data_IF_342151047875
#
_entry.id   IF_342151047875
#
_cell.length_a   1.000
_cell.length_b   1.000
_cell.length_c   1.000
_cell.angle_alpha   90.00
_cell.angle_beta   90.00
_cell.angle_gamma   90.00
#
_symmetry.space_group_name_H-M   'P 1'
#
loop_
_entity.id
_entity.type
_entity.pdbx_description
1 polymer ?
#
# COMPACT_ATOMS: atom_id res chain seq x y z
N UNK A 1 3.96 -5.35 2.10
CA UNK A 1 4.12 -4.76 0.47
C UNK A 1 5.51 -3.73 0.93
N UNK A 2 4.79 -2.72 1.07
CA UNK A 2 5.76 -1.81 1.37
C UNK A 2 7.74 -1.83 1.88
N UNK A 3 7.29 -2.17 2.74
CA UNK A 3 8.64 -2.86 4.03
C UNK A 3 9.15 -3.97 2.65
N UNK A 4 8.93 -4.67 2.53
CA UNK A 4 9.32 -5.63 1.86
C UNK A 4 9.81 -5.64 0.23
N UNK A 5 9.03 -4.57 0.10
CA UNK A 5 9.96 -3.79 -1.82
C UNK A 5 10.59 -2.85 -1.13
N UNK A 6 11.02 -2.10 -0.49
CA UNK A 6 12.01 -1.29 -0.34
C UNK A 6 13.18 -1.90 0.07
N UNK A 7 13.21 -3.22 0.69
CA UNK A 7 14.09 -4.03 0.87
C UNK A 7 14.63 -4.79 -0.34
N UNK A 8 13.45 -5.17 -1.34
CA UNK A 8 13.62 -5.59 -2.52
C UNK A 8 14.70 -4.99 -3.46
N UNK A 9 14.17 -3.63 -3.80
CA UNK A 9 14.57 -2.46 -4.29
C UNK A 9 16.27 -2.56 -3.65
N UNK A 10 16.62 -2.43 -2.62
CA UNK A 10 18.08 -2.14 -2.58
C UNK A 10 18.96 -2.88 -2.17
N UNK A 11 18.27 -4.72 -1.66
CA UNK A 11 18.77 -5.98 -1.54
C UNK A 11 19.87 -6.06 -2.32
N UNK A 12 20.79 -6.89 -2.11
CA UNK A 12 21.72 -7.70 -2.84
C UNK A 12 21.29 -8.49 -4.18
N UNK A 13 21.71 -8.65 -5.27
CA UNK A 13 21.42 -9.69 -5.81
C UNK A 13 21.48 -11.13 -5.81
N UNK A 14 22.29 -11.58 -4.71
CA UNK A 14 22.31 -12.52 -4.31
C UNK A 14 20.92 -13.49 -3.55
N UNK A 15 20.74 -12.49 -2.98
CA UNK A 15 19.13 -12.73 -2.62
C UNK A 15 18.13 -12.03 -2.98
N UNK A 16 17.89 -11.78 -4.22
CA UNK A 16 17.28 -11.65 -5.06
C UNK A 16 16.73 -10.25 -5.02
N UNK A 17 17.60 -9.27 -4.33
CA UNK A 17 17.45 -8.20 -4.89
C UNK A 17 17.98 -7.44 -6.07
N UNK A 18 17.47 -6.03 -6.10
CA UNK A 18 17.84 -5.39 -7.16
C UNK A 18 18.87 -4.39 -7.24
N UNK A 19 19.70 -4.22 -6.01
CA UNK A 19 20.75 -3.53 -5.76
C UNK A 19 20.72 -1.28 -6.36
N UNK A 20 19.29 -1.44 -6.42
CA UNK A 20 18.92 -0.03 -6.31
C UNK A 20 19.40 0.54 -5.59
N UNK A 21 19.98 2.08 -5.56
CA UNK A 21 20.77 3.30 -4.72
C UNK A 21 19.30 4.08 -4.03
N UNK A 22 19.51 4.66 -2.68
CA UNK A 22 18.77 5.27 -2.06
C UNK A 22 17.79 5.96 -2.99
N UNK A 23 18.89 6.88 -3.38
CA UNK A 23 18.07 7.70 -4.22
C UNK A 23 17.05 7.32 -5.47
N UNK A 24 17.28 6.24 -6.13
CA UNK A 24 16.29 5.39 -6.96
C UNK A 24 15.10 4.83 -6.15
N UNK A 25 15.49 4.71 -5.06
CA UNK A 25 14.20 3.71 -4.00
C UNK A 25 13.22 4.97 -3.77
N UNK A 26 13.79 5.90 -3.41
CA UNK A 26 13.36 7.46 -2.79
C UNK A 26 12.39 7.74 -3.95
N UNK A 27 12.86 8.17 -5.22
CA UNK A 27 12.47 8.69 -6.50
C UNK A 27 11.22 7.60 -6.46
N UNK A 28 11.13 6.60 -6.84
CA UNK A 28 10.36 5.25 -7.31
C UNK A 28 9.18 5.70 -5.76
N UNK A 29 9.35 5.06 -4.63
CA UNK A 29 8.41 5.49 -3.80
C UNK A 29 7.78 6.63 -3.64
N UNK A 30 8.30 7.66 -3.36
CA UNK A 30 7.85 8.71 -3.34
C UNK A 30 7.03 9.25 -4.67
N UNK A 31 7.59 9.25 -6.06
CA UNK A 31 6.39 9.40 -7.08
C UNK A 31 5.23 8.63 -7.15
N UNK A 32 5.49 7.05 -6.47
CA UNK A 32 4.33 6.31 -6.85
C UNK A 32 3.12 6.36 -5.66
N UNK A 33 3.82 6.62 -4.29
CA UNK A 33 3.38 7.20 -3.69
C UNK A 33 1.95 8.36 -3.38
N UNK A 34 2.85 9.55 -4.16
CA UNK A 34 1.98 10.82 -4.41
C UNK A 34 1.07 9.77 -5.65
N UNK A 35 1.43 9.22 -6.37
CA UNK A 35 0.18 8.85 -7.61
C UNK A 35 -0.74 8.55 -6.57
N UNK A 36 -0.61 7.30 -5.35
CA UNK A 36 -1.60 6.49 -4.82
C UNK A 36 -2.45 7.52 -4.42
N UNK A 37 -2.13 8.29 -3.37
CA UNK A 37 -2.67 9.33 -2.92
C UNK A 37 -3.56 10.47 -3.51
N UNK A 38 -2.71 11.12 -4.36
CA UNK A 38 -3.82 12.04 -5.30
C UNK A 38 -4.82 11.35 -6.10
N UNK A 39 -4.37 10.69 -6.58
CA UNK A 39 -5.80 10.11 -8.07
C UNK A 39 -6.87 9.40 -7.30
N UNK A 40 -7.11 8.99 -6.09
CA UNK A 40 -8.27 8.62 -5.20
C UNK A 40 -9.15 10.01 -5.82
N UNK A 41 -8.50 10.92 -5.48
CA UNK A 41 -9.64 12.17 -5.96
C UNK A 41 -9.92 12.40 -7.04
N UNK A 42 -9.35 11.43 -8.13
CA UNK A 42 -9.96 11.36 -9.72
C UNK A 42 -10.91 9.76 -9.91
N UNK A 43 -10.36 8.84 -9.21
CA UNK A 43 -10.69 7.68 -9.74
C UNK A 43 -12.00 7.38 -8.20
N UNK A 44 -12.39 8.12 -7.28
CA UNK A 44 -13.90 8.20 -6.91
C UNK A 44 -14.74 8.54 -8.06
N UNK A 45 -14.51 9.87 -8.19
CA UNK A 45 -15.77 10.17 -9.65
C UNK A 45 -15.95 8.92 -10.62
N UNK A 46 -14.71 8.33 -11.44
CA UNK A 46 -14.66 7.31 -12.20
C UNK A 46 -15.71 6.13 -11.80
N UNK A 47 -15.59 5.83 -10.04
CA UNK A 47 -16.14 4.42 -9.55
C UNK A 47 -17.65 4.95 -9.39
N UNK A 48 -18.24 6.12 -9.31
CA UNK A 48 -19.50 6.50 -8.98
C UNK A 48 -20.08 6.43 -10.69
N UNK A 49 -19.33 6.86 -11.55
CA UNK A 49 -19.92 6.65 -13.09
C UNK A 49 -19.91 5.56 -13.28
N UNK A 50 -19.04 4.45 -13.78
CA UNK A 50 -18.78 3.12 -14.51
C UNK A 50 -19.70 2.44 -13.08
N UNK A 51 -19.43 2.49 -12.31
CA UNK A 51 -20.15 1.40 -10.71
C UNK A 51 -18.87 1.04 -10.47
N UNK A 52 -19.08 0.74 -9.31
CA UNK A 52 -17.87 0.14 -8.63
C UNK A 52 -18.01 -1.04 -8.34
N UNK A 53 -18.22 -2.13 -8.86
CA UNK A 53 -18.34 -4.11 -9.28
C UNK A 53 -17.37 -3.33 -10.63
N UNK A 54 -17.30 -2.67 -11.46
CA UNK A 54 -16.73 -2.92 -12.64
C UNK A 54 -15.19 -2.44 -12.28
N UNK A 55 -15.24 -0.83 -11.57
CA UNK A 55 -13.95 -0.28 -11.33
C UNK A 55 -12.90 -1.21 -10.37
N UNK A 56 -13.61 -2.31 -9.47
CA UNK A 56 -12.96 -2.47 -8.67
C UNK A 56 -12.01 -4.35 -9.58
N UNK A 57 -13.29 -4.59 -10.53
CA UNK A 57 -12.81 -5.93 -11.11
C UNK A 57 -11.47 -5.11 -11.70
N UNK A 58 -11.65 -4.08 -12.43
CA UNK A 58 -10.57 -3.84 -13.47
C UNK A 58 -8.80 -3.14 -12.37
N UNK A 59 -9.49 -2.84 -10.76
CA UNK A 59 -8.29 -2.38 -10.16
C UNK A 59 -7.58 -3.71 -9.52
N UNK A 60 -8.33 -5.09 -9.36
CA UNK A 60 -8.00 -6.35 -9.45
C UNK A 60 -7.36 -6.89 -10.35
N UNK A 61 -7.25 -7.13 -11.63
CA UNK A 61 -6.75 -7.08 -13.06
C UNK A 61 -5.48 -6.03 -12.92
N UNK A 62 -5.43 -5.20 -12.70
CA UNK A 62 -4.31 -4.29 -13.07
C UNK A 62 -3.47 -5.18 -11.61
N UNK A 63 -3.59 -4.98 -9.97
CA UNK A 63 -3.09 -5.46 -9.11
C UNK A 63 -2.23 -7.03 -9.65
N UNK A 64 -2.98 -7.75 -9.78
CA UNK A 64 -2.76 -9.39 -10.17
C UNK A 64 -1.40 -9.56 -11.15
N UNK A 65 -1.56 -8.45 -12.60
CA UNK A 65 -1.07 -8.09 -13.49
C UNK A 65 -0.16 -7.91 -13.31
N UNK A 66 -0.09 -6.54 -12.43
CA UNK A 66 1.24 -6.02 -11.67
C UNK A 66 2.51 -6.93 -10.82
N UNK A 67 1.49 -7.60 -9.69
CA UNK A 67 1.85 -8.54 -9.06
C UNK A 67 2.99 -9.38 -9.98
N UNK A 68 2.37 -10.11 -11.13
CA UNK A 68 3.07 -11.12 -11.90
C UNK A 68 3.83 -10.77 -12.63
N UNK A 69 4.08 -9.40 -12.98
CA UNK A 69 5.25 -9.03 -13.86
C UNK A 69 6.20 -7.69 -13.32
N UNK A 70 5.88 -7.76 -12.16
CA UNK A 70 6.80 -7.10 -11.36
C UNK A 70 8.34 -7.35 -11.28
N UNK A 71 8.29 -8.92 -10.62
CA UNK A 71 9.63 -9.52 -10.70
C UNK A 71 10.52 -9.68 -12.14
N UNK A 72 9.42 -9.62 -13.19
CA UNK A 72 10.19 -9.72 -14.32
C UNK A 72 11.42 -8.73 -14.65
N UNK A 73 10.85 -7.58 -14.30
CA UNK A 73 11.69 -6.43 -14.60
C UNK A 73 13.07 -6.15 -13.43
N UNK A 74 14.37 -5.83 -14.13
CA UNK A 74 15.09 -5.76 -13.35
C UNK A 74 15.92 -4.44 -13.66
N UNK A 75 15.47 -3.45 -14.82
CA UNK A 75 15.95 -2.15 -14.72
C UNK A 75 15.34 -1.31 -13.82
N UNK A 76 15.77 -0.35 -13.60
CA UNK A 76 14.89 0.68 -12.58
C UNK A 76 14.02 1.16 -13.27
N UNK A 77 13.91 1.68 -14.79
CA UNK A 77 13.15 2.21 -15.36
C UNK A 77 11.72 1.40 -15.72
N UNK A 78 12.00 -0.15 -15.47
CA UNK A 78 10.80 -1.41 -15.68
C UNK A 78 9.88 -1.02 -14.56
N UNK A 79 10.93 -1.85 -13.78
CA UNK A 79 10.51 -1.45 -11.80
C UNK A 79 9.69 -0.01 -11.64
N UNK A 80 10.14 0.66 -12.60
CA UNK A 80 9.62 2.55 -12.36
C UNK A 80 8.12 2.07 -12.57
N UNK A 81 7.71 1.60 -13.92
CA UNK A 81 6.52 1.57 -14.95
C UNK A 81 5.83 1.18 -14.36
N UNK A 82 6.32 -0.61 -14.03
CA UNK A 82 5.55 -1.63 -13.54
C UNK A 82 4.97 -0.97 -11.40
N UNK A 83 5.48 -0.08 -10.76
CA UNK A 83 4.75 -0.09 -9.62
C UNK A 83 4.24 1.36 -9.68
N UNK A 84 4.45 2.04 -10.71
CA UNK A 84 3.50 3.17 -11.36
C UNK A 84 1.97 2.64 -11.93
N UNK A 85 2.37 1.43 -12.48
CA UNK A 85 0.88 0.63 -13.31
C UNK A 85 -0.04 0.00 -11.85
N UNK A 86 1.26 -0.78 -10.55
CA UNK A 86 0.69 -0.91 -9.27
C UNK A 86 -0.37 0.23 -8.45
N UNK A 87 0.47 1.59 -8.57
CA UNK A 87 -0.26 2.61 -7.87
C UNK A 87 -1.66 2.77 -8.45
N UNK A 88 -1.67 2.27 -9.43
CA UNK A 88 -2.75 3.00 -10.56
C UNK A 88 -4.44 2.47 -10.18
N UNK A 89 -3.93 0.99 -9.64
CA UNK A 89 -4.70 -0.25 -9.30
C UNK A 89 -5.13 -0.09 -8.38
N UNK A 90 -3.99 0.34 -7.52
CA UNK A 90 -4.34 0.76 -5.58
C UNK A 90 -4.92 2.08 -5.84
N UNK A 91 -4.99 3.12 -6.56
CA UNK A 91 -5.89 4.49 -6.27
C UNK A 91 -7.22 4.15 -6.74
N UNK A 92 -8.13 3.41 -7.84
CA UNK A 92 -9.14 2.82 -7.81
C UNK A 92 -9.90 1.62 -7.04
N UNK A 93 -9.00 1.32 -6.00
CA UNK A 93 -9.01 0.53 -5.03
C UNK A 93 -9.70 0.98 -3.75
N UNK A 94 -8.91 1.71 -3.41
CA UNK A 94 -9.47 2.70 -2.11
C UNK A 94 -10.26 3.42 -2.04
N UNK A 95 -10.59 4.38 -2.81
CA UNK A 95 -11.95 4.62 -2.67
C UNK A 95 -13.35 4.34 -2.52
N UNK A 96 -12.93 3.25 -3.28
CA UNK A 96 -14.44 2.48 -3.71
C UNK A 96 -15.05 1.55 -2.36
N UNK A 97 -13.63 1.14 -1.87
CA UNK A 97 -13.50 0.61 -0.44
C UNK A 97 -14.41 0.93 0.44
N UNK A 98 -13.83 2.20 0.61
CA UNK A 98 -14.47 3.40 1.89
C UNK A 98 -15.56 4.04 1.26
N UNK A 99 -16.12 3.77 0.71
CA UNK A 99 -17.75 4.58 0.13
C UNK A 99 -18.14 3.59 -0.11
N UNK A 100 -17.93 2.11 -0.38
CA UNK A 100 -18.51 0.77 0.21
C UNK A 100 -18.98 0.88 1.60
N UNK A 101 -18.46 1.18 2.38
CA UNK A 101 -18.66 1.33 3.94
C UNK A 101 -19.67 2.45 4.02
N UNK A 102 -19.21 3.22 3.36
CA UNK A 102 -19.82 4.85 3.94
C UNK A 102 -21.47 4.99 3.49
N UNK A 103 -21.78 4.02 2.17
CA UNK A 103 -22.90 3.74 1.57
C UNK A 103 -23.76 2.79 1.86
N UNK A 104 -23.23 1.86 2.76
CA UNK A 104 -23.61 0.86 3.40
C UNK A 104 -24.20 0.79 4.95
N UNK A 105 -23.46 2.10 5.66
CA UNK A 105 -24.20 2.35 6.93
C UNK A 105 -24.87 3.81 6.87
N UNK A 106 -25.20 4.15 7.99
CA UNK A 106 -26.37 5.12 8.23
C UNK A 106 -25.55 5.59 9.39
N UNK A 107 -26.11 6.65 9.86
CA UNK A 107 -25.54 7.45 11.35
C UNK A 107 -25.54 6.87 12.62
N UNK A 108 -26.52 5.68 12.37
CA UNK A 108 -26.72 4.59 14.14
C UNK A 108 -25.30 3.93 14.06
N UNK A 109 -24.85 3.40 12.76
CA UNK A 109 -23.86 2.32 12.78
C UNK A 109 -22.37 2.89 12.15
N UNK A 110 -22.16 4.10 11.65
CA UNK A 110 -21.17 4.13 10.41
C UNK A 110 -20.19 3.69 11.50
N UNK A 111 -19.96 4.37 12.71
CA UNK A 111 -18.52 4.42 13.43
C UNK A 111 -18.16 2.81 13.87
N UNK A 112 -19.28 2.18 13.81
CA UNK A 112 -18.76 0.59 13.69
C UNK A 112 -18.37 0.05 12.02
N UNK A 113 -19.14 0.19 11.39
CA UNK A 113 -18.55 -0.16 9.86
C UNK A 113 -17.11 0.55 9.89
N UNK A 114 -17.04 1.62 9.84
CA UNK A 114 -15.59 2.27 9.80
C UNK A 114 -14.58 1.39 10.83
N UNK A 115 -14.85 1.07 12.00
CA UNK A 115 -14.60 0.30 12.98
C UNK A 115 -13.51 -0.88 12.39
N UNK A 116 -14.79 -1.82 12.36
CA UNK A 116 -14.48 -3.42 11.44
C UNK A 116 -13.73 -2.88 10.07
N UNK A 117 -13.54 -2.15 9.12
CA UNK A 117 -13.20 -1.65 7.97
C UNK A 117 -11.36 -1.07 8.33
N UNK A 118 -11.16 -0.92 9.37
CA UNK A 118 -10.03 -0.09 9.94
C UNK A 118 -9.57 -1.17 10.80
N UNK A 119 -10.45 -2.08 11.56
CA UNK A 119 -9.57 -3.26 12.01
C UNK A 119 -9.39 -4.46 10.75
N UNK A 120 -9.72 -4.64 10.09
CA UNK A 120 -9.53 -5.69 9.09
C UNK A 120 -8.27 -4.86 7.87
N UNK A 121 -8.28 -4.02 8.38
CA UNK A 121 -6.90 -3.18 7.50
C UNK A 121 -5.31 -3.40 8.47
N UNK A 122 -5.79 -3.08 9.80
CA UNK A 122 -4.50 -3.50 10.93
C UNK A 122 -4.44 -4.91 11.12
N UNK A 123 -5.41 -6.45 11.27
CA UNK A 123 -5.27 -7.83 11.07
C UNK A 123 -3.92 -7.72 9.25
N UNK A 124 -5.19 -7.23 8.43
CA UNK A 124 -4.34 -7.54 6.98
C UNK A 124 -2.55 -7.13 7.35
N UNK A 125 -2.28 -5.54 7.55
CA UNK A 125 -1.02 -4.84 8.35
C UNK A 125 -0.08 -6.13 9.07
N UNK A 126 -0.62 -6.59 9.83
CA UNK A 126 -0.52 -7.65 10.64
C UNK A 126 0.27 -9.19 10.26
N UNK A 127 -0.78 -9.50 9.18
CA UNK A 127 -0.35 -10.67 8.76
C UNK A 127 0.68 -10.80 7.34
N UNK A 128 0.26 -9.82 7.04
CA UNK A 128 0.90 -9.77 5.58
C UNK A 128 2.41 -9.55 5.94
N UNK A 129 3.23 -8.89 6.74
CA UNK A 129 4.67 -9.61 7.05
C UNK A 129 4.74 -10.65 7.31
N UNK A 130 4.28 -11.44 8.43
CA UNK A 130 4.55 -12.93 8.82
C UNK A 130 4.19 -13.81 7.64
N UNK A 131 3.31 -13.85 6.15
CA UNK A 131 3.52 -14.57 5.20
C UNK A 131 4.67 -14.23 4.32
N UNK A 132 5.36 -13.19 4.54
CA UNK A 132 6.91 -12.89 4.18
C UNK A 132 7.76 -13.76 4.52
N UNK A 133 7.75 -13.95 5.81
CA UNK A 133 8.25 -14.69 6.10
C UNK A 133 8.67 -16.29 5.92
N UNK A 134 7.33 -16.55 5.29
CA UNK A 134 7.40 -17.86 4.64
C UNK A 134 8.30 -18.08 3.66
N UNK A 135 8.44 -16.88 2.51
CA UNK A 135 9.31 -17.00 1.33
C UNK A 135 10.56 -16.47 1.51
N UNK A 136 11.18 -16.29 2.84
CA UNK A 136 12.16 -15.50 2.55
C UNK A 136 13.86 -16.54 1.92
N UNK A 137 14.50 -15.55 0.95
CA UNK A 137 15.08 -16.23 0.56
C UNK A 137 14.70 -16.03 -1.04
N UNK A 138 13.69 -15.95 -1.09
CA UNK A 138 12.68 -16.16 -2.98
C UNK A 138 11.84 -14.97 -2.89
N UNK A 139 12.85 -13.57 -3.32
CA UNK A 139 11.77 -12.17 -3.10
C UNK A 139 10.88 -12.22 -3.56
N UNK A 140 10.94 -12.78 -4.83
CA UNK A 140 10.06 -12.90 -6.49
C UNK A 140 8.47 -13.72 -6.02
N UNK A 141 8.42 -14.78 -5.21
CA UNK A 141 7.55 -15.43 -4.86
C UNK A 141 6.76 -14.69 -4.01
N UNK A 142 7.01 -13.59 -3.38
CA UNK A 142 6.26 -12.53 -2.18
C UNK A 142 5.49 -12.05 -3.53
N UNK A 143 5.73 -11.73 -4.53
CA UNK A 143 5.01 -11.40 -5.80
C UNK A 143 3.86 -12.24 -5.78
N UNK A 144 4.00 -13.02 -6.38
CA UNK A 144 3.10 -14.19 -6.80
C UNK A 144 2.30 -14.58 -5.50
N UNK A 145 2.69 -14.48 -4.17
CA UNK A 145 1.72 -14.81 -3.28
C UNK A 145 0.93 -13.61 -3.04
N UNK A 146 1.36 -12.16 -3.60
CA UNK A 146 0.43 -11.21 -3.57
C UNK A 146 -0.30 -11.23 -4.23
N UNK A 147 -0.35 -11.97 -5.88
CA UNK A 147 -1.10 -11.75 -7.05
C UNK A 147 -1.93 -12.86 -6.85
N UNK A 148 -2.01 -14.02 -6.10
CA UNK A 148 -2.53 -14.85 -5.58
C UNK A 148 -4.03 -14.72 -4.53
N UNK A 149 -3.17 -14.01 -3.67
CA UNK A 149 -4.17 -13.32 -2.67
C UNK A 149 -5.27 -12.37 -3.18
N UNK A 150 -4.79 -11.17 -4.37
CA UNK A 150 -5.40 -10.59 -4.36
C UNK A 150 -6.30 -10.86 -5.52
N UNK A 151 -6.42 -12.12 -6.32
CA UNK A 151 -6.99 -13.24 -7.15
C UNK A 151 -7.93 -13.44 -6.91
N UNK A 152 -8.25 -14.23 -5.19
CA UNK A 152 -8.87 -14.87 -4.46
C UNK A 152 -10.18 -13.50 -4.07
N UNK A 153 -9.65 -12.10 -4.26
CA UNK A 153 -10.60 -10.89 -4.53
C UNK A 153 -12.09 -11.08 -5.75
N UNK A 154 -11.31 -11.62 -6.72
CA UNK A 154 -12.30 -11.72 -7.95
C UNK A 154 -13.74 -12.83 -7.31
N UNK A 155 -13.54 -14.02 -6.00
CA UNK A 155 -14.54 -14.85 -5.75
C UNK A 155 -15.12 -14.17 -4.84
N UNK A 156 -14.78 -12.93 -3.99
CA UNK A 156 -15.69 -12.19 -3.55
C UNK A 156 -16.19 -11.31 -3.95
N UNK A 157 -16.02 -10.51 -5.75
CA UNK A 157 -16.24 -9.77 -5.83
C UNK A 157 -17.94 -9.93 -6.71
N UNK A 158 -17.40 -11.63 -6.90
CA UNK A 158 -19.57 -12.20 -7.31
C UNK A 158 -20.51 -12.13 -6.44
N UNK A 159 -20.21 -12.25 -4.85
CA UNK A 159 -20.59 -11.87 -4.25
C UNK A 159 -21.43 -10.38 -3.75
N UNK A 160 -20.43 -9.84 -4.32
CA UNK A 160 -20.24 -8.08 -4.06
C UNK A 160 -21.51 -7.44 -4.31
N UNK A 161 -22.49 -6.61 -3.90
CA UNK A 161 -23.98 -5.96 -4.23
C UNK A 161 -23.07 -4.53 -4.05
N UNK A 162 -23.29 -4.21 -5.11
CA UNK A 162 -23.11 -2.66 -5.15
C UNK A 162 -24.07 -1.43 -4.64
N UNK A 163 -23.87 -0.60 -3.91
CA UNK A 163 -24.87 0.04 -3.37
C UNK A 163 -24.91 1.03 -4.08
N UNK A 164 -26.69 1.53 -3.79
CA UNK A 164 -27.43 2.05 -4.67
C UNK A 164 -26.30 3.53 -5.15
N UNK A 165 -26.61 3.84 -6.57
CA UNK A 165 -25.86 5.01 -7.07
C UNK A 165 -26.98 5.94 -7.25
N UNK A 166 -26.62 7.59 -7.00
CA UNK A 166 -27.34 7.87 -7.04
C UNK A 166 -27.63 8.78 -8.41
N UNK A 167 -28.80 8.79 -8.95
CA UNK A 167 -29.29 9.39 -10.81
C UNK A 167 -28.63 10.30 -11.46
N UNK A 168 -28.39 11.53 -10.45
CA UNK A 168 -27.54 13.07 -10.96
C UNK A 168 -26.33 12.59 -11.61
N UNK A 169 -25.52 11.62 -10.91
CA UNK A 169 -23.98 10.99 -11.20
C UNK A 169 -23.96 10.39 -12.10
N UNK A 170 -24.62 9.79 -12.51
CA UNK A 170 -24.63 8.49 -13.79
C UNK A 170 -24.66 9.70 -15.05
N UNK A 171 -25.45 10.78 -14.96
CA UNK A 171 -25.90 11.62 -15.86
C UNK A 171 -24.65 12.65 -16.23
N UNK A 172 -23.89 12.86 -15.14
CA UNK A 172 -22.77 14.22 -15.76
C UNK A 172 -21.67 13.47 -16.63
N UNK A 173 -21.14 14.35 -17.12
CA UNK A 173 -20.10 14.04 -18.41
C UNK A 173 -18.92 13.98 -17.30
N UNK A 174 -18.05 12.66 -17.79
CA UNK A 174 -16.80 12.75 -16.76
C UNK A 174 -15.98 14.17 -16.59
N UNK A 175 -15.78 14.69 -17.83
CA UNK A 175 -15.44 16.19 -17.94
C UNK A 175 -15.43 17.23 -16.67
N UNK A 176 -17.10 17.13 -16.79
CA UNK A 176 -17.57 18.21 -15.67
C UNK A 176 -17.79 17.51 -14.47
N UNK A 177 -17.73 16.60 -14.09
CA UNK A 177 -17.06 15.74 -12.76
C UNK A 177 -15.77 16.26 -12.60
N UNK A 178 -14.50 15.70 -13.34
CA UNK A 178 -13.19 16.01 -13.19
C UNK A 178 -13.03 17.52 -13.07
N UNK A 179 -13.83 18.44 -13.65
CA UNK A 179 -13.35 19.61 -13.74
C UNK A 179 -14.04 19.99 -12.82
N UNK A 180 -15.06 19.79 -11.94
CA UNK A 180 -16.13 20.37 -10.91
C UNK A 180 -14.79 20.33 -9.26
N UNK A 181 -14.10 18.85 -9.78
CA UNK A 181 -13.61 18.42 -8.68
C UNK A 181 -11.72 19.78 -8.37
N UNK A 182 -11.42 19.37 -9.60
CA UNK A 182 -10.02 20.82 -9.85
C UNK A 182 -10.59 22.43 -9.57
N UNK A 183 -12.27 22.64 -9.80
CA UNK A 183 -12.18 24.18 -9.23
C UNK A 183 -12.83 23.70 -7.27
N UNK A 184 -13.35 23.00 -7.14
CA UNK A 184 -13.19 23.40 -5.65
C UNK A 184 -11.82 22.72 -5.58
N UNK A 185 -11.00 22.32 -5.58
CA UNK A 185 -9.47 22.06 -5.02
C UNK A 185 -8.81 23.00 -5.29
N UNK A 186 -9.05 24.12 -6.37
CA UNK A 186 -8.18 25.42 -6.50
C UNK A 186 -9.46 26.85 -5.08
N UNK A 187 -10.30 26.35 -5.22
CA UNK A 187 -10.74 26.79 -3.68
C UNK A 187 -10.32 26.61 -2.39
N UNK A 188 -9.90 25.51 -2.17
CA UNK A 188 -9.69 25.08 -0.69
C UNK A 188 -7.97 25.99 -0.51
N UNK A 189 -7.63 26.61 -1.98
CA UNK A 189 -6.30 27.66 -1.73
C UNK A 189 -6.31 28.47 -1.27
N UNK A 190 -7.46 29.18 -1.04
CA UNK A 190 -8.19 30.80 -0.80
C UNK A 190 -8.24 30.46 0.36
N UNK A 191 -8.28 29.49 1.53
CA UNK A 191 -8.39 29.17 2.89
C UNK A 191 -7.26 28.93 3.73
N UNK A 192 -6.47 30.30 4.30
CA UNK A 192 -5.22 30.32 4.74
C UNK A 192 -5.27 29.56 6.07
N UNK A 193 -6.19 29.45 6.86
CA UNK A 193 -6.63 28.30 7.86
C UNK A 193 -6.65 26.86 7.51
N UNK A 194 -7.33 26.90 6.80
CA UNK A 194 -7.33 25.27 5.67
C UNK A 194 -6.18 24.69 5.29
N UNK A 195 -5.16 25.68 4.71
CA UNK A 195 -3.94 25.25 4.29
C UNK A 195 -3.10 24.83 5.36
N UNK A 196 -3.18 25.59 6.27
CA UNK A 196 -1.98 25.52 7.64
C UNK A 196 -2.31 24.20 8.24
N UNK A 197 -3.64 23.95 8.53
CA UNK A 197 -4.24 22.82 9.10
C UNK A 197 -3.73 21.72 8.41
N UNK A 198 -3.62 21.75 6.63
CA UNK A 198 -3.25 20.60 5.70
C UNK A 198 -1.44 20.59 6.36
N UNK A 199 -0.90 21.20 5.79
CA UNK A 199 -0.02 21.49 6.13
C UNK A 199 1.10 20.86 7.45
N UNK A 200 0.29 21.22 8.90
CA UNK A 200 0.23 20.29 9.68
C UNK A 200 0.19 18.73 9.63
N UNK A 201 -1.01 18.34 9.50
CA UNK A 201 -1.55 17.07 8.89
C UNK A 201 -0.76 16.70 8.20
N UNK A 202 0.08 16.99 6.96
CA UNK A 202 1.27 16.45 6.06
C UNK A 202 2.50 16.49 6.88
N UNK A 203 2.67 17.31 7.71
CA UNK A 203 3.75 16.84 8.69
C UNK A 203 4.09 15.58 9.43
N UNK A 204 2.57 15.67 10.22
CA UNK A 204 2.54 14.70 10.49
C UNK A 204 2.48 13.46 9.98
N UNK A 205 1.93 13.17 8.97
CA UNK A 205 1.85 12.02 7.95
C UNK A 205 3.66 11.86 7.43
N UNK A 206 4.32 12.87 7.66
CA UNK A 206 5.90 12.81 6.41
C UNK A 206 6.60 11.97 7.93
N UNK A 207 6.43 12.68 9.20
CA UNK A 207 7.06 11.47 10.04
C UNK A 207 6.94 10.30 10.66
N UNK A 208 5.49 9.78 10.47
CA UNK A 208 4.29 8.58 10.49
C UNK A 208 5.65 8.17 9.89
N UNK A 209 5.51 8.17 8.60
CA UNK A 209 6.33 7.09 7.47
C UNK A 209 7.49 7.22 7.63
N UNK A 210 8.29 7.90 8.28
CA UNK A 210 9.70 7.93 8.39
C UNK A 210 9.59 6.63 9.34
N UNK A 211 8.92 6.05 10.43
CA UNK A 211 8.62 4.55 10.96
C UNK A 211 8.64 3.40 9.76
N UNK A 212 8.43 3.44 8.64
CA UNK A 212 8.34 2.51 7.71
C UNK A 212 9.64 2.22 7.08
N UNK A 213 10.01 3.90 6.51
CA UNK A 213 11.42 3.95 5.60
C UNK A 213 11.94 4.58 5.75
N UNK A 214 12.79 4.85 6.96
CA UNK A 214 14.04 5.30 7.92
C UNK A 214 14.46 4.45 8.78
N UNK A 215 13.29 4.02 9.74
CA UNK A 215 13.43 3.02 11.25
C UNK A 215 14.23 1.99 10.93
N UNK A 216 13.65 0.75 9.74
CA UNK A 216 14.58 -0.55 9.22
C UNK A 216 15.43 -0.09 8.63
N UNK A 217 16.08 0.89 8.00
CA UNK A 217 17.43 1.01 7.80
C UNK A 217 18.49 1.65 8.62
N UNK A 218 17.46 2.72 9.56
CA UNK A 218 18.39 2.83 10.78
C UNK A 218 18.73 1.49 11.29
N UNK A 219 18.05 0.49 12.35
CA UNK A 219 18.03 -0.10 13.28
C UNK A 219 19.20 -1.27 12.24
N UNK A 220 19.11 -1.76 10.97
CA UNK A 220 20.26 -2.45 10.02
C UNK A 220 21.51 -2.00 9.80
N UNK A 221 21.61 -0.59 10.22
CA UNK A 221 22.79 0.17 10.13
C UNK A 221 23.77 0.78 10.69
N UNK A 222 22.73 0.95 12.15
CA UNK A 222 23.10 1.68 13.01
C UNK A 222 22.71 0.75 14.51
N UNK A 223 22.35 0.16 14.74
CA UNK A 223 21.58 -0.70 16.06
C UNK A 223 22.46 -1.98 16.54
N UNK A 224 22.88 -2.10 17.16
CA UNK A 224 23.50 -3.48 17.74
C UNK A 224 22.32 -4.10 18.20
N UNK A 225 22.14 -5.34 17.05
CA UNK A 225 21.33 -6.40 17.60
C UNK A 225 21.48 -7.48 18.53
N UNK A 226 23.03 -7.51 18.61
CA UNK A 226 23.85 -8.59 19.41
C UNK A 226 22.93 -9.30 20.88
N UNK A 227 22.51 -8.71 21.72
CA UNK A 227 21.91 -8.31 22.72
C UNK A 227 20.75 -9.22 23.10
N UNK A 228 19.80 -8.47 21.25
CA UNK A 228 18.78 -9.35 21.57
C UNK A 228 18.37 -10.47 20.82
N UNK A 229 19.32 -11.04 20.23
CA UNK A 229 19.43 -12.14 19.33
C UNK A 229 20.29 -13.11 20.33
N UNK A 230 21.11 -12.71 21.61
CA UNK A 230 21.62 -13.31 22.48
C UNK A 230 20.21 -14.08 23.55
N UNK A 231 19.36 -13.16 23.68
CA UNK A 231 18.24 -13.15 24.18
C UNK A 231 17.23 -14.09 23.81
N UNK A 232 17.00 -13.61 22.69
CA UNK A 232 15.99 -14.93 21.84
C UNK A 232 16.50 -16.63 21.79
N UNK A 233 18.52 -16.69 21.28
CA UNK A 233 18.86 -17.51 21.33
C UNK A 233 18.75 -18.58 22.93
N UNK A 234 18.85 -17.95 23.87
CA UNK A 234 18.61 -18.41 25.36
C UNK A 234 17.57 -18.75 25.74
N UNK A 235 16.33 -17.91 25.12
CA UNK A 235 15.01 -18.14 26.30
C UNK A 235 14.04 -19.10 24.85
N UNK A 236 14.41 -18.07 23.39
CA UNK A 236 13.36 -18.64 22.26
C UNK A 236 13.98 -18.87 21.10
N UNK A 237 14.75 -20.29 21.46
CA UNK A 237 16.00 -20.84 19.92
C UNK A 237 15.31 -20.38 18.46
N UNK A 238 13.73 -20.81 18.28
CA UNK A 238 13.37 -21.12 17.13
C UNK A 238 13.44 -19.37 16.68
N UNK A 239 13.46 -18.18 17.44
CA UNK A 239 13.49 -17.16 16.83
C UNK A 239 14.79 -16.66 16.13
N UNK A 240 15.78 -17.06 17.35
CA UNK A 240 17.32 -16.98 16.72
C UNK A 240 17.23 -17.61 15.40
N UNK A 241 16.89 -18.91 15.52
CA UNK A 241 17.26 -19.44 14.43
C UNK A 241 16.23 -19.15 13.02
N UNK A 242 15.21 -18.69 13.08
CA UNK A 242 14.48 -18.28 11.77
C UNK A 242 14.52 -17.43 11.30
N UNK A 243 14.82 -16.23 12.46
CA UNK A 243 14.71 -14.32 12.06
C UNK A 243 16.13 -13.83 12.17
N UNK A 244 17.15 -14.25 12.36
CA UNK A 244 18.48 -14.23 11.95
C UNK A 244 18.60 -13.81 10.53
N UNK A 245 19.78 -12.74 10.09
CA UNK A 245 20.26 -12.80 8.95
C UNK A 245 22.12 -13.37 8.91
N UNK A 246 22.75 -13.36 10.13
CA UNK A 246 23.77 -14.02 10.72
C UNK A 246 23.80 -14.45 11.43
N UNK A 247 24.67 -15.42 11.72
CA UNK A 247 25.16 -15.43 13.53
C UNK A 247 24.91 -14.32 14.51
N UNK A 248 24.23 -13.92 15.41
CA UNK A 248 24.63 -12.76 16.33
C UNK A 248 23.19 -11.87 15.75
N UNK A 249 23.33 -11.31 14.22
CA UNK A 249 22.17 -10.48 14.11
C UNK A 249 20.72 -10.58 13.74
N UNK A 250 20.04 -10.28 14.11
CA UNK A 250 18.83 -10.45 14.07
C UNK A 250 18.56 -9.97 12.64
N UNK A 251 16.51 -9.83 11.90
CA UNK A 251 16.57 -9.20 11.07
C UNK A 251 15.92 -8.20 11.07
N UNK A 252 16.46 -7.38 10.94
CA UNK A 252 15.62 -5.68 10.98
C UNK A 252 14.14 -5.60 10.58
N UNK A 253 13.56 -6.55 9.54
CA UNK A 253 12.20 -6.69 9.65
C UNK A 253 11.53 -7.37 10.80
N UNK A 254 12.48 -8.34 11.27
CA UNK A 254 11.59 -8.73 12.48
C UNK A 254 11.52 -7.78 13.11
N UNK A 255 12.40 -6.76 14.26
CA UNK A 255 12.39 -5.96 14.91
C UNK A 255 11.26 -4.63 14.44
N UNK A 256 11.32 -4.31 13.78
CA UNK A 256 10.23 -3.24 13.26
C UNK A 256 9.32 -3.83 13.12
#
# INVERSE_FOLDING_TARGET
FFMLFANYLTGSSDLGGLEFTQSQKGLLMGVGTGILYFLPVLTGAIADRYGYKKVLFLAFCIYVTAFIFMPMFHSFTGVFIMYLYLAVGAALFKPIVSATVSKTTDDSNASVGFGIYYMMVNIGAFIGPMVTLLFKGTSHMIFYASAAVIALNFILLLFYKEPPREEQQEKESLGKALGGIFRNMGGIFKDVKFLIFLLIIAGFWTMYHQLFFTLPVFISQWVDTHVLYDFFAVNIPFISEHYSVSAGVLDPEFIT
#
